data_IF_305981358285
#
_entry.id   IF_305981358285
#
_cell.length_a   1.000
_cell.length_b   1.000
_cell.length_c   1.000
_cell.angle_alpha   90.00
_cell.angle_beta   90.00
_cell.angle_gamma   90.00
#
_symmetry.space_group_name_H-M   'P 1'
#
loop_
_entity.id
_entity.type
_entity.pdbx_description
1 polymer ?
#
# COMPACT_ATOMS: atom_id res chain seq x y z
N UNK A 1 -6.22 -7.10 -35.37
CA UNK A 1 -5.23 -7.66 -33.64
C UNK A 1 -4.73 -6.75 -33.26
N UNK A 2 -5.75 -5.74 -32.16
CA UNK A 2 -4.53 -4.99 -31.43
C UNK A 2 -4.21 -5.37 -29.61
N UNK A 3 -2.56 -5.56 -29.69
CA UNK A 3 -2.45 -5.96 -28.46
C UNK A 3 -3.13 -4.98 -27.57
N UNK A 4 -3.35 -6.12 -26.46
CA UNK A 4 -3.72 -5.61 -25.24
C UNK A 4 -2.97 -5.34 -24.35
N UNK A 5 -2.48 -3.88 -24.05
CA UNK A 5 -1.96 -3.56 -23.21
C UNK A 5 -2.10 -3.84 -22.08
N UNK A 6 -1.53 -4.87 -21.72
CA UNK A 6 -1.95 -5.40 -19.93
C UNK A 6 -1.35 -4.82 -18.68
N UNK A 7 -1.43 -3.90 -18.07
CA UNK A 7 -1.32 -2.93 -17.40
C UNK A 7 -1.60 -3.34 -16.10
N UNK A 8 -1.04 -4.43 -15.73
CA UNK A 8 -0.61 -5.07 -14.52
C UNK A 8 0.79 -5.34 -13.67
N UNK A 9 0.78 -4.07 -12.48
CA UNK A 9 1.68 -3.80 -12.01
C UNK A 9 2.65 -4.80 -11.61
N UNK A 10 3.30 -5.49 -12.54
CA UNK A 10 4.30 -6.09 -11.83
C UNK A 10 5.38 -5.06 -12.16
N UNK A 11 6.74 -4.95 -11.06
CA UNK A 11 7.23 -3.78 -10.74
C UNK A 11 6.73 -2.56 -9.79
N UNK A 12 7.34 -2.97 -8.08
CA UNK A 12 8.08 -2.27 -7.57
C UNK A 12 8.97 -3.05 -6.80
N UNK A 13 8.76 -4.39 -7.24
CA UNK A 13 9.96 -5.12 -5.60
C UNK A 13 10.62 -6.62 -6.17
N UNK A 14 10.59 -7.09 -7.73
CA UNK A 14 11.64 -7.59 -7.83
C UNK A 14 12.97 -7.02 -8.62
N UNK A 15 12.54 -6.03 -9.14
CA UNK A 15 13.89 -5.02 -9.39
C UNK A 15 14.65 -4.08 -8.18
N UNK A 16 14.38 -4.39 -6.95
CA UNK A 16 15.02 -3.37 -5.81
C UNK A 16 16.39 -4.16 -5.43
N UNK A 17 16.17 -5.08 -5.61
CA UNK A 17 17.81 -5.96 -5.53
C UNK A 17 18.95 -4.59 -5.97
N UNK A 18 18.26 -3.85 -6.78
CA UNK A 18 19.37 -3.05 -7.03
C UNK A 18 19.31 -1.27 -7.41
N UNK A 19 18.06 -0.78 -6.62
CA UNK A 19 17.92 0.70 -6.42
C UNK A 19 18.47 1.20 -5.74
N UNK A 20 19.71 0.86 -5.15
CA UNK A 20 20.58 1.91 -4.93
C UNK A 20 20.90 2.79 -6.13
N UNK A 21 20.18 3.75 -6.44
CA UNK A 21 20.18 4.94 -7.65
C UNK A 21 21.70 5.47 -7.65
N UNK A 22 22.73 4.93 -8.13
CA UNK A 22 23.92 4.54 -8.54
C UNK A 22 24.50 6.46 -8.31
N UNK A 23 23.79 7.40 -8.99
CA UNK A 23 23.91 8.56 -8.65
C UNK A 23 23.76 9.17 -7.32
N UNK A 24 22.51 8.68 -6.72
CA UNK A 24 22.28 9.04 -5.05
C UNK A 24 23.57 8.30 -4.01
N UNK A 25 23.79 6.79 -4.39
CA UNK A 25 25.21 6.19 -3.96
C UNK A 25 25.93 7.12 -3.80
N UNK A 26 26.72 7.85 -5.23
CA UNK A 26 28.00 8.29 -5.57
C UNK A 26 27.80 9.71 -4.86
N UNK A 27 27.17 10.44 -5.10
CA UNK A 27 26.37 11.88 -4.36
C UNK A 27 26.62 11.61 -2.57
N UNK A 28 25.83 10.31 -1.75
CA UNK A 28 25.97 10.19 -0.87
C UNK A 28 27.39 9.73 -0.38
N UNK A 29 28.24 9.24 -1.18
CA UNK A 29 29.41 8.83 -0.94
C UNK A 29 30.68 9.85 -1.09
N UNK A 30 30.38 10.76 -2.12
CA UNK A 30 31.34 12.09 -2.03
C UNK A 30 30.81 13.13 -0.78
N UNK A 31 29.45 12.99 -0.20
CA UNK A 31 29.39 13.70 1.27
C UNK A 31 30.09 13.23 1.77
N UNK A 32 30.18 11.62 2.12
CA UNK A 32 30.69 11.32 3.43
C UNK A 32 31.89 11.12 3.22
N UNK A 33 33.07 11.46 2.17
CA UNK A 33 34.10 11.42 1.78
C UNK A 33 34.94 12.78 2.33
N UNK A 34 34.33 13.69 2.09
CA UNK A 34 34.68 14.86 2.56
C UNK A 34 34.44 15.62 4.32
N UNK A 35 32.87 14.78 5.21
CA UNK A 35 32.95 14.67 6.11
C UNK A 35 34.36 13.61 6.87
N UNK A 36 34.50 14.52 8.35
CA UNK A 36 35.27 13.95 9.69
C UNK A 36 34.47 13.68 10.39
N UNK A 37 33.93 13.88 11.13
CA UNK A 37 32.63 13.50 11.75
C UNK A 37 32.01 11.95 11.62
N UNK A 38 32.17 10.91 10.67
CA UNK A 38 31.44 9.82 10.69
C UNK A 38 32.36 8.78 11.28
N UNK A 39 31.95 8.24 11.84
CA UNK A 39 32.20 6.45 12.34
C UNK A 39 32.40 5.49 11.23
N UNK A 40 33.71 4.82 11.04
CA UNK A 40 33.21 3.97 10.27
C UNK A 40 32.74 2.44 10.58
N UNK A 41 32.04 1.91 10.20
CA UNK A 41 31.17 0.73 10.81
C UNK A 41 31.96 -0.34 9.86
N UNK A 42 32.62 -1.57 10.60
CA UNK A 42 32.85 -2.74 10.02
C UNK A 42 32.19 -3.95 9.84
N UNK A 43 31.98 -4.26 8.88
CA UNK A 43 31.30 -5.56 8.53
C UNK A 43 31.58 -6.89 9.64
N UNK A 44 30.68 -6.84 10.58
CA UNK A 44 31.07 -7.62 11.57
C UNK A 44 30.66 -7.11 12.70
N UNK A 45 30.15 -5.78 12.76
CA UNK A 45 29.38 -4.69 13.97
C UNK A 45 28.24 -5.36 14.57
N UNK A 46 28.08 -5.69 15.66
CA UNK A 46 26.63 -5.75 15.98
C UNK A 46 25.38 -4.94 15.23
N UNK A 47 25.39 -3.66 15.27
CA UNK A 47 24.71 -2.54 15.20
C UNK A 47 24.44 -3.17 12.89
N UNK A 48 25.60 -3.63 12.52
CA UNK A 48 25.36 -3.65 11.10
C UNK A 48 25.14 -5.07 11.07
N UNK A 49 24.97 -5.94 11.76
CA UNK A 49 24.17 -6.68 11.72
C UNK A 49 22.22 -6.69 11.94
N UNK A 50 22.16 -6.37 13.26
CA UNK A 50 21.29 -5.59 13.49
C UNK A 50 20.06 -4.71 12.53
N UNK A 51 21.10 -3.89 11.86
CA UNK A 51 20.49 -3.17 10.72
C UNK A 51 20.08 -3.76 9.41
N UNK A 52 20.68 -5.07 9.25
CA UNK A 52 20.50 -5.69 8.41
C UNK A 52 19.24 -6.57 8.73
N UNK A 53 18.96 -7.06 9.55
CA UNK A 53 17.82 -8.15 10.15
C UNK A 53 16.26 -7.20 9.76
N UNK A 54 16.65 -5.67 10.82
CA UNK A 54 15.42 -4.73 10.35
C UNK A 54 14.92 -4.61 8.91
N UNK A 55 16.34 -4.29 8.24
CA UNK A 55 16.16 -4.12 6.58
C UNK A 55 15.52 -4.89 6.11
N UNK A 56 16.12 -6.30 6.18
CA UNK A 56 15.27 -7.67 5.45
C UNK A 56 13.62 -7.85 6.05
N UNK A 57 13.59 -7.25 7.10
CA UNK A 57 12.07 -7.69 7.62
C UNK A 57 11.33 -6.48 7.46
N UNK A 58 11.49 -5.65 7.16
CA UNK A 58 11.26 -4.37 6.30
C UNK A 58 10.93 -5.06 4.77
N UNK A 59 12.01 -5.29 3.92
CA UNK A 59 11.74 -5.91 2.60
C UNK A 59 10.74 -6.84 2.33
N UNK A 60 10.78 -7.61 3.37
CA UNK A 60 9.77 -8.64 3.99
C UNK A 60 8.06 -8.67 3.91
N UNK A 61 8.19 -7.27 4.57
CA UNK A 61 6.43 -6.60 5.08
C UNK A 61 6.17 -6.01 3.41
N UNK A 62 6.94 -5.48 2.63
CA UNK A 62 6.25 -4.55 1.51
C UNK A 62 6.24 -6.00 0.53
N UNK A 63 7.13 -6.28 0.87
CA UNK A 63 6.56 -8.00 -0.33
C UNK A 63 5.18 -8.48 -0.19
N UNK A 64 5.32 -8.90 1.16
CA UNK A 64 3.97 -9.72 1.36
C UNK A 64 2.54 -8.40 1.79
N UNK A 65 2.83 -7.32 1.29
CA UNK A 65 1.97 -6.21 1.32
C UNK A 65 1.52 -6.34 -0.19
N UNK A 66 2.42 -6.40 -1.04
CA UNK A 66 2.33 -6.18 -2.64
C UNK A 66 1.80 -7.67 -2.91
N UNK A 67 1.83 -8.70 -2.63
CA UNK A 67 1.27 -10.11 -3.14
C UNK A 67 0.12 -10.00 -2.73
N UNK A 68 -0.33 -9.81 -1.66
CA UNK A 68 -1.94 -9.72 -0.39
C UNK A 68 -2.79 -8.68 -1.69
N UNK A 69 -1.86 -7.20 -1.84
CA UNK A 69 -2.40 -6.46 -3.17
C UNK A 69 -3.24 -6.91 -4.39
N UNK A 70 -1.61 -7.85 -4.59
CA UNK A 70 -1.83 -8.09 -6.42
C UNK A 70 -3.14 -9.33 -6.36
N UNK A 71 -3.45 -10.25 -5.39
CA UNK A 71 -4.45 -11.14 -4.93
C UNK A 71 -5.66 -10.16 -4.49
N UNK A 72 -5.93 -9.15 -3.93
CA UNK A 72 -7.03 -8.73 -4.29
C UNK A 72 -7.35 -7.79 -4.97
N UNK A 73 -6.52 -7.66 -5.85
CA UNK A 73 -7.07 -6.60 -6.95
C UNK A 73 -7.77 -8.05 -8.03
N UNK A 74 -6.77 -9.02 -8.33
CA UNK A 74 -7.49 -9.99 -9.08
C UNK A 74 -8.85 -10.44 -8.91
N UNK A 75 -9.22 -10.40 -7.27
CA UNK A 75 -10.64 -10.83 -6.76
C UNK A 75 -11.71 -10.14 -7.35
N UNK A 76 -10.93 -8.64 -6.86
CA UNK A 76 -12.22 -7.49 -7.38
C UNK A 76 -12.02 -7.44 -8.63
N UNK A 77 -11.04 -7.19 -9.48
CA UNK A 77 -11.03 -7.53 -11.10
C UNK A 77 -12.66 -8.69 -11.72
N UNK A 78 -12.61 -9.99 -10.98
CA UNK A 78 -13.78 -10.85 -11.08
C UNK A 78 -15.13 -10.41 -10.96
N UNK A 79 -15.46 -9.36 -10.04
CA UNK A 79 -16.49 -9.14 -9.74
C UNK A 79 -16.54 -7.73 -10.15
N UNK A 80 -15.87 -6.64 -10.21
CA UNK A 80 -16.16 -5.49 -10.04
C UNK A 80 -14.48 -4.82 -10.80
N UNK A 81 -14.70 -4.71 -11.80
CA UNK A 81 -13.65 -4.71 -12.49
C UNK A 81 -13.61 -3.31 -13.04
N UNK A 82 -14.25 -2.43 -13.16
CA UNK A 82 -15.03 -0.75 -13.07
C UNK A 82 -14.29 -0.20 -11.66
N UNK A 83 -14.88 -0.67 -10.76
CA UNK A 83 -14.08 -0.26 -9.28
C UNK A 83 -12.39 -0.31 -8.98
N UNK A 84 -12.18 -1.73 -9.12
CA UNK A 84 -10.90 -2.38 -9.49
C UNK A 84 -9.76 -1.20 -10.22
N UNK A 85 -10.14 -0.85 -11.06
CA UNK A 85 -9.11 0.69 -12.59
C UNK A 85 -9.72 1.98 -11.61
N UNK A 86 -10.90 2.18 -10.84
CA UNK A 86 -10.77 3.39 -10.32
C UNK A 86 -10.25 3.71 -8.79
N UNK A 87 -10.12 2.39 -8.18
CA UNK A 87 -9.38 2.68 -6.72
C UNK A 87 -8.06 2.45 -6.81
N UNK A 88 -7.01 3.35 -6.06
CA UNK A 88 -5.76 3.13 -5.34
C UNK A 88 -5.61 2.12 -4.20
N UNK A 89 -5.55 1.13 -4.42
CA UNK A 89 -5.28 -0.13 -3.63
C UNK A 89 -4.08 0.40 -2.46
N UNK A 90 -2.99 1.00 -2.96
CA UNK A 90 -1.59 1.40 -1.76
C UNK A 90 -2.30 2.11 -0.76
N UNK A 91 -3.41 2.84 -1.12
CA UNK A 91 -3.81 3.12 0.17
C UNK A 91 -5.08 2.98 0.93
N UNK A 92 -5.07 3.60 2.52
CA UNK A 92 -5.59 2.87 3.23
C UNK A 92 -7.24 3.21 2.76
N UNK A 93 -7.62 4.88 2.50
CA UNK A 93 -9.41 5.24 2.22
C UNK A 93 -10.25 3.90 1.16
N UNK A 94 -9.35 3.72 0.36
CA UNK A 94 -9.92 2.96 -0.68
C UNK A 94 -10.02 1.66 -0.09
N UNK A 95 -8.93 0.84 0.90
CA UNK A 95 -9.23 -0.59 1.37
C UNK A 95 -10.51 -0.13 2.18
N UNK A 96 -10.34 1.03 3.47
CA UNK A 96 -11.54 0.90 4.14
C UNK A 96 -12.82 0.67 3.30
N UNK A 97 -12.88 0.82 1.87
CA UNK A 97 -14.05 1.11 1.77
C UNK A 97 -14.58 -0.10 1.32
N UNK A 98 -13.36 -1.05 1.00
CA UNK A 98 -13.54 -2.56 0.62
C UNK A 98 -14.02 -3.28 2.15
N UNK A 99 -13.80 -2.56 2.96
CA UNK A 99 -14.12 -3.64 4.50
C UNK A 99 -15.55 -3.86 4.51
N UNK A 100 -15.98 -2.55 4.11
CA UNK A 100 -17.59 -2.64 3.97
C UNK A 100 -18.32 -3.00 2.62
N UNK A 101 -17.81 -2.20 1.50
CA UNK A 101 -18.65 -2.41 0.46
C UNK A 101 -17.84 -2.78 -0.95
N UNK A 102 -18.20 -4.10 -1.28
CA UNK A 102 -17.56 -4.39 -2.17
C UNK A 102 -17.97 -5.15 -3.99
N UNK A 103 -19.64 -4.80 -3.86
CA UNK A 103 -19.98 -5.18 -4.84
C UNK A 103 -20.82 -4.25 -5.39
N UNK A 104 -21.02 -4.14 -6.94
CA UNK A 104 -21.48 -2.91 -7.36
C UNK A 104 -23.11 -2.98 -6.64
N UNK A 105 -23.97 -3.98 -6.87
CA UNK A 105 -25.07 -3.97 -5.92
C UNK A 105 -25.53 -3.54 -4.21
N UNK A 106 -23.97 -3.72 -3.96
CA UNK A 106 -24.18 -3.07 -2.31
C UNK A 106 -24.19 -1.20 -2.32
N UNK A 107 -23.11 -0.98 -3.24
CA UNK A 107 -22.91 0.75 -3.05
C UNK A 107 -24.10 0.70 -3.93
N UNK A 108 -24.91 0.54 -5.03
CA UNK A 108 -25.82 0.99 -4.99
C UNK A 108 -27.33 1.19 -4.27
N UNK A 109 -27.52 0.47 -3.41
CA UNK A 109 -28.31 0.39 -2.11
C UNK A 109 -28.00 1.34 -1.22
N UNK A 110 -26.88 1.55 -0.79
CA UNK A 110 -26.18 2.61 0.29
C UNK A 110 -26.70 4.10 -0.22
N UNK A 111 -26.49 4.35 -1.51
CA UNK A 111 -26.63 5.98 -2.10
C UNK A 111 -25.33 6.60 -1.28
N UNK A 112 -24.84 7.47 -2.30
CA UNK A 112 -23.70 8.23 -1.75
C UNK A 112 -23.61 8.85 -0.82
N UNK A 113 -24.43 10.01 -0.57
CA UNK A 113 -23.95 10.44 0.85
C UNK A 113 -24.17 9.48 1.92
N UNK A 114 -24.51 8.54 2.31
CA UNK A 114 -24.64 7.61 3.39
C UNK A 114 -23.05 6.87 3.49
N UNK A 115 -22.58 6.75 1.73
CA UNK A 115 -21.44 5.88 1.85
C UNK A 115 -20.29 7.48 2.33
N UNK A 116 -20.39 8.45 2.00
CA UNK A 116 -19.56 9.45 2.24
C UNK A 116 -19.88 9.93 3.53
N UNK A 117 -20.49 9.48 4.34
CA UNK A 117 -20.73 9.32 5.68
C UNK A 117 -20.40 8.26 6.64
N UNK A 118 -20.41 7.10 5.86
CA UNK A 118 -19.55 5.77 6.82
C UNK A 118 -18.21 6.48 6.51
N UNK A 119 -17.58 6.82 5.26
CA UNK A 119 -16.46 6.87 5.48
C UNK A 119 -15.55 7.97 6.26
N UNK A 120 -16.21 9.00 6.26
CA UNK A 120 -16.38 10.18 7.52
C UNK A 120 -16.08 9.77 8.51
N UNK A 121 -17.03 9.10 8.95
CA UNK A 121 -16.77 8.26 10.36
C UNK A 121 -15.62 7.54 10.45
N UNK A 122 -14.95 6.83 8.88
CA UNK A 122 -13.67 6.08 9.63
C UNK A 122 -12.79 7.18 9.38
N UNK A 123 -12.73 8.36 9.46
CA UNK A 123 -11.46 9.27 9.06
C UNK A 123 -11.71 8.99 8.15
N UNK A 124 -11.29 8.38 6.64
CA UNK A 124 -10.98 8.73 5.39
C UNK A 124 -10.95 10.09 5.42
N UNK A 125 -9.67 10.17 4.53
CA UNK A 125 -9.45 11.36 3.67
C UNK A 125 -10.17 11.40 2.64
N UNK A 126 -10.61 12.90 2.09
CA UNK A 126 -10.96 13.28 1.01
C UNK A 126 -12.54 12.14 0.92
N UNK A 127 -13.36 11.89 1.91
CA UNK A 127 -14.42 11.13 1.48
C UNK A 127 -15.58 11.09 0.58
N UNK A 128 -15.76 12.52 0.51
CA UNK A 128 -16.54 13.09 -0.77
C UNK A 128 -16.13 12.58 -2.60
N UNK A 129 -14.72 12.85 -2.13
CA UNK A 129 -14.06 12.46 -3.73
C UNK A 129 -14.43 10.61 -3.87
N UNK A 130 -13.86 9.97 -2.54
CA UNK A 130 -13.70 9.20 -3.01
C UNK A 130 -15.06 8.01 -3.13
N UNK A 131 -16.07 8.88 -2.40
CA UNK A 131 -17.34 8.31 -2.43
C UNK A 131 -17.76 8.40 -3.75
N UNK A 132 -17.92 9.71 -4.55
CA UNK A 132 -18.70 9.78 -5.75
C UNK A 132 -17.86 8.63 -6.96
N UNK A 133 -16.32 7.92 -6.97
CA UNK A 133 -15.55 7.19 -8.03
C UNK A 133 -16.52 5.92 -7.94
N UNK A 134 -17.00 5.29 -6.86
CA UNK A 134 -17.34 4.09 -6.57
C UNK A 134 -18.73 3.88 -7.15
N UNK A 135 -19.95 4.99 -7.19
CA UNK A 135 -20.78 5.23 -6.97
C UNK A 135 -20.90 5.55 -8.62
N UNK A 136 -20.58 6.21 -9.21
CA UNK A 136 -20.25 5.88 -10.58
C UNK A 136 -20.47 5.27 -11.09
N UNK A 137 -19.41 4.32 -10.72
CA UNK A 137 -18.23 3.08 -11.26
C UNK A 137 -19.51 1.95 -11.10
N UNK A 138 -20.40 1.80 -10.53
CA UNK A 138 -21.29 1.38 -9.97
C UNK A 138 -22.33 1.00 -10.81
N UNK A 139 -22.98 2.04 -11.56
CA UNK A 139 -23.89 2.98 -12.12
C UNK A 139 -23.36 2.13 -13.49
N UNK A 140 -22.21 2.44 -13.94
CA UNK A 140 -22.08 2.37 -15.31
C UNK A 140 -21.93 0.24 -15.28
N UNK A 141 -21.83 -0.47 -14.17
CA UNK A 141 -21.52 -1.83 -14.41
C UNK A 141 -22.63 -2.41 -13.96
N UNK A 142 -23.38 -3.13 -14.70
CA UNK A 142 -25.48 -3.90 -14.76
C UNK A 142 -24.65 -5.35 -14.46
N UNK A 143 -23.70 -6.26 -15.00
CA UNK A 143 -23.58 -7.85 -15.02
C UNK A 143 -23.05 -7.85 -13.52
N UNK A 144 -24.07 -8.48 -12.83
CA UNK A 144 -23.82 -9.33 -11.79
C UNK A 144 -23.11 -10.92 -11.64
N UNK A 145 -22.44 -11.09 -11.53
CA UNK A 145 -22.35 -12.25 -11.28
C UNK A 145 -22.37 -13.62 -10.07
N UNK A 146 -23.44 -14.53 -10.55
CA UNK A 146 -23.87 -15.42 -9.25
C UNK A 146 -23.18 -16.00 -8.37
N UNK A 147 -21.74 -15.71 -7.87
CA UNK A 147 -21.03 -15.68 -6.78
C UNK A 147 -20.72 -15.00 -5.83
N UNK A 148 -21.28 -13.67 -6.00
CA UNK A 148 -20.77 -12.04 -5.51
C UNK A 148 -20.98 -12.42 -3.94
N UNK A 149 -22.03 -13.06 -3.55
CA UNK A 149 -21.83 -12.92 -1.83
C UNK A 149 -21.05 -13.62 -1.17
N UNK A 150 -20.39 -14.91 -1.74
CA UNK A 150 -20.00 -15.82 -0.74
C UNK A 150 -18.21 -15.14 -0.77
N UNK A 151 -17.81 -14.71 -1.92
CA UNK A 151 -16.36 -14.18 -2.11
C UNK A 151 -16.46 -12.61 -1.05
N UNK A 152 -17.70 -12.28 -0.98
CA UNK A 152 -17.31 -10.66 -0.67
C UNK A 152 -16.88 -11.00 1.01
N UNK A 153 -17.24 -11.98 1.31
CA UNK A 153 -17.24 -11.97 2.93
C UNK A 153 -15.96 -12.61 3.70
N UNK A 154 -15.35 -13.18 2.90
CA UNK A 154 -13.90 -14.20 3.09
C UNK A 154 -13.12 -12.20 2.80
N UNK A 155 -13.22 -11.76 2.17
CA UNK A 155 -12.21 -10.74 1.43
C UNK A 155 -12.17 -9.35 2.36
N UNK A 156 -13.07 -9.32 3.19
CA UNK A 156 -12.99 -8.04 4.24
C UNK A 156 -12.20 -8.61 5.59
N UNK A 157 -11.61 -9.23 5.86
CA UNK A 157 -10.77 -9.85 6.72
C UNK A 157 -9.43 -9.66 6.23
N UNK A 158 -9.21 -9.74 4.67
CA UNK A 158 -8.12 -9.32 4.16
C UNK A 158 -8.09 -8.04 3.53
N UNK A 159 -8.98 -7.60 3.22
CA UNK A 159 -8.75 -5.97 3.57
C UNK A 159 -8.60 -5.15 4.93
N UNK A 160 -8.92 -5.62 6.16
CA UNK A 160 -8.50 -5.35 7.32
C UNK A 160 -7.52 -5.81 7.56
N UNK A 161 -6.52 -6.82 7.39
CA UNK A 161 -5.25 -6.48 7.82
C UNK A 161 -4.21 -5.87 6.62
N UNK A 162 -4.57 -5.99 5.16
CA UNK A 162 -4.03 -4.58 4.74
C UNK A 162 -3.95 -2.91 5.24
N UNK A 163 -4.70 -3.28 5.46
CA UNK A 163 -5.09 -1.96 6.58
C UNK A 163 -4.73 -1.22 7.66
N UNK A 164 -3.86 -2.40 8.34
CA UNK A 164 -3.61 -2.48 9.58
C UNK A 164 -2.14 -2.59 9.26
N UNK A 165 -1.59 -3.67 8.13
CA UNK A 165 -0.57 -3.67 7.67
C UNK A 165 0.07 -2.00 7.31
N UNK A 166 -0.71 -1.26 6.43
CA UNK A 166 -0.50 -0.15 6.15
C UNK A 166 -0.74 1.05 6.82
N UNK A 167 -1.10 1.00 8.06
CA UNK A 167 -1.19 1.70 8.94
C UNK A 167 -0.11 1.56 9.82
N UNK A 168 0.75 0.76 10.21
CA UNK A 168 1.93 0.55 10.58
C UNK A 168 3.23 1.04 9.65
N UNK A 169 2.86 0.58 8.01
CA UNK A 169 4.18 1.28 7.33
C UNK A 169 3.99 2.54 7.13
N UNK A 170 3.05 3.45 7.01
CA UNK A 170 2.90 4.90 7.05
C UNK A 170 3.48 5.38 8.65
N UNK A 171 3.10 4.74 9.33
CA UNK A 171 3.81 4.99 11.35
C UNK A 171 5.54 5.13 11.01
N UNK A 172 5.98 3.49 10.33
CA UNK A 172 7.37 3.43 10.46
C UNK A 172 7.83 4.90 9.40
N UNK A 173 7.04 5.27 8.40
CA UNK A 173 7.57 6.00 7.60
C UNK A 173 7.43 7.47 7.38
N UNK A 174 7.11 7.85 8.57
CA UNK A 174 6.65 9.32 9.01
C UNK A 174 7.32 9.07 10.51
N UNK A 175 8.06 8.16 11.32
CA UNK A 175 8.33 7.97 12.07
C UNK A 175 9.99 8.92 11.95
N UNK A 176 10.20 10.11 12.71
CA UNK A 176 11.94 11.02 12.35
C UNK A 176 12.67 9.78 12.56
N UNK A 177 13.65 9.46 11.67
CA UNK A 177 14.87 9.12 12.22
C UNK A 177 15.65 9.60 13.67
N UNK A 178 15.24 8.89 14.19
CA UNK A 178 15.87 9.03 15.28
C UNK A 178 17.32 8.70 15.03
N UNK A 179 18.21 9.55 14.71
CA UNK A 179 19.65 9.76 14.98
C UNK A 179 20.01 9.62 16.12
N UNK A 180 20.24 8.87 16.69
CA UNK A 180 20.77 8.63 18.32
C UNK A 180 22.28 9.07 18.07
N UNK A 181 22.20 10.28 17.97
CA UNK A 181 23.81 10.82 18.82
C UNK A 181 23.48 10.76 20.13
N UNK A 182 23.93 9.73 20.56
CA UNK A 182 24.64 9.22 22.08
C UNK A 182 25.57 10.29 22.26
N UNK A 183 25.79 11.64 22.29
CA UNK A 183 27.22 12.36 22.83
C UNK A 183 26.90 11.94 23.95
N UNK A 184 27.91 10.70 24.40
CA UNK A 184 28.22 10.23 25.65
C UNK A 184 29.37 11.53 25.99
N UNK A 185 29.34 12.51 26.75
CA UNK A 185 30.55 13.52 27.14
C UNK A 185 31.07 12.78 28.40
N UNK A 186 32.22 12.73 27.80
CA UNK A 186 33.45 12.40 29.29
C UNK A 186 34.84 13.02 28.94
#
# INVERSE_FOLDING_TARGET
MRLVKVPYVLLPYVLLEGETDAKDAAVIADQARIRRDLHPLRAGDETVTDLKILTGRRMDLVADCTRTVNRLRAQLTGIFRGLERALDLTNTGPLILLTGYQTPTALRRVRRKRLETWLRNRKVHRADQLAETPFQTAERQHTSLRGERLTARDRTMSYARLVAKLERYDAYRNTPASGRTETSSC
#
